data_IF_674332280888
#
_entry.id   IF_674332280888
#
_cell.length_a   1.000
_cell.length_b   1.000
_cell.length_c   1.000
_cell.angle_alpha   90.00
_cell.angle_beta   90.00
_cell.angle_gamma   90.00
#
_symmetry.space_group_name_H-M   'P 1'
#
loop_
_entity.id
_entity.type
_entity.pdbx_description
1 polymer ?
#
# COMPACT_ATOMS: atom_id res chain seq x y z
N UNK A 1 7.91 5.15 -6.74
CA UNK A 1 7.07 4.03 -5.92
C UNK A 1 6.49 2.82 -7.14
N UNK A 2 7.04 1.68 -6.56
CA UNK A 2 7.33 0.28 -7.34
C UNK A 2 8.09 -0.30 -7.05
N UNK A 3 8.28 -1.96 -7.26
CA UNK A 3 8.85 -3.01 -6.67
C UNK A 3 8.55 -3.32 -5.28
N UNK A 4 9.50 -4.70 -5.40
CA UNK A 4 9.55 -5.49 -3.87
C UNK A 4 10.96 -5.65 -3.90
N UNK A 5 11.69 -5.74 -2.97
CA UNK A 5 13.26 -6.71 -2.91
C UNK A 5 12.66 -7.80 -2.62
N UNK A 6 11.76 -8.45 -1.42
CA UNK A 6 11.15 -9.06 -1.25
C UNK A 6 9.88 -9.81 -1.93
N UNK A 7 8.77 -9.45 -1.31
CA UNK A 7 7.23 -10.31 -1.87
C UNK A 7 6.37 -9.47 -2.88
N UNK A 8 5.95 -9.60 -3.72
CA UNK A 8 5.32 -8.66 -4.74
C UNK A 8 3.73 -8.82 -4.03
N UNK A 9 2.85 -7.76 -4.88
CA UNK A 9 1.42 -7.63 -4.92
C UNK A 9 0.61 -8.48 -5.27
N UNK A 10 0.97 -8.20 -6.89
CA UNK A 10 0.05 -8.24 -8.43
C UNK A 10 0.26 -10.40 -8.16
N UNK A 11 2.01 -10.41 -8.20
CA UNK A 11 1.91 -11.77 -7.74
C UNK A 11 3.17 -11.66 -6.75
N UNK A 12 3.59 -13.12 -6.44
CA UNK A 12 4.57 -13.18 -5.46
C UNK A 12 5.95 -12.81 -5.84
N UNK A 13 6.37 -12.79 -6.68
CA UNK A 13 7.43 -12.05 -7.54
C UNK A 13 7.44 -10.43 -7.86
N UNK A 14 6.39 -9.63 -7.95
CA UNK A 14 6.38 -8.74 -8.89
C UNK A 14 5.55 -7.74 -8.62
N UNK A 15 5.53 -6.51 -7.97
CA UNK A 15 4.66 -5.42 -7.71
C UNK A 15 4.07 -4.82 -8.49
N UNK A 16 2.60 -4.35 -8.55
CA UNK A 16 1.72 -3.96 -9.77
C UNK A 16 2.83 -3.17 -10.64
N UNK A 17 3.18 -2.12 -9.98
CA UNK A 17 3.65 -1.29 -11.43
C UNK A 17 4.71 -1.44 -12.28
N UNK A 18 6.04 -2.11 -11.53
CA UNK A 18 6.48 -2.85 -12.32
C UNK A 18 6.45 -4.25 -12.93
N UNK A 19 4.96 -5.00 -12.62
CA UNK A 19 4.37 -5.93 -13.31
C UNK A 19 3.74 -5.00 -14.50
N UNK A 20 2.90 -4.08 -14.50
CA UNK A 20 2.37 -3.50 -15.64
C UNK A 20 3.08 -3.60 -16.75
N UNK A 21 4.35 -2.80 -16.60
CA UNK A 21 5.29 -2.73 -17.88
C UNK A 21 6.96 -3.05 -17.55
N UNK A 22 7.06 -3.93 -17.51
CA UNK A 22 8.20 -4.91 -16.78
C UNK A 22 9.59 -3.93 -17.89
N UNK A 23 9.02 -4.19 -19.46
CA UNK A 23 10.18 -3.43 -20.26
C UNK A 23 10.59 -1.94 -19.59
N UNK A 24 9.32 -1.13 -19.41
CA UNK A 24 9.69 0.27 -18.91
C UNK A 24 10.55 0.55 -17.91
N UNK A 25 9.91 -0.33 -16.83
CA UNK A 25 10.92 -0.76 -15.33
C UNK A 25 12.70 -0.72 -15.58
N UNK A 26 12.36 -1.74 -16.46
CA UNK A 26 13.73 -2.25 -17.51
C UNK A 26 14.38 -0.48 -17.84
N UNK A 27 13.67 -0.08 -18.89
CA UNK A 27 14.81 1.43 -19.67
C UNK A 27 15.31 2.14 -17.45
N UNK A 28 13.96 2.54 -17.02
CA UNK A 28 14.29 3.54 -16.46
C UNK A 28 15.67 2.97 -15.40
N UNK A 29 15.56 1.43 -15.19
CA UNK A 29 16.66 0.93 -13.68
C UNK A 29 17.78 1.02 -14.45
N UNK A 30 18.11 1.15 -15.68
CA UNK A 30 19.16 1.29 -16.20
C UNK A 30 19.51 2.46 -17.03
N UNK A 31 18.71 3.42 -16.92
CA UNK A 31 18.90 4.96 -17.38
C UNK A 31 20.19 5.43 -16.88
N UNK A 32 21.29 5.38 -16.10
CA UNK A 32 21.79 6.30 -15.09
C UNK A 32 21.58 7.07 -14.55
N UNK A 33 20.52 7.61 -14.62
CA UNK A 33 19.96 8.82 -13.30
C UNK A 33 19.97 8.32 -12.08
N UNK A 34 20.28 9.45 -11.43
CA UNK A 34 19.86 8.81 -9.58
C UNK A 34 18.57 8.39 -9.73
N UNK A 35 18.62 7.14 -8.81
CA UNK A 35 17.09 6.86 -8.55
C UNK A 35 16.82 6.52 -7.13
N UNK A 36 15.66 6.78 -6.63
CA UNK A 36 14.98 6.42 -5.65
C UNK A 36 13.99 5.01 -5.57
N UNK A 37 13.90 4.26 -5.17
CA UNK A 37 12.91 3.01 -5.47
C UNK A 37 12.43 2.88 -4.00
N UNK A 38 11.42 3.24 -3.51
CA UNK A 38 10.22 3.35 -2.62
C UNK A 38 9.45 1.93 -3.19
N UNK A 39 9.96 0.66 -2.57
CA UNK A 39 9.07 -0.46 -3.04
C UNK A 39 8.09 -0.81 -1.66
N UNK A 40 7.46 -1.87 -1.63
CA UNK A 40 6.57 -2.95 -1.07
C UNK A 40 7.13 -2.67 0.52
N UNK A 41 8.44 -3.82 0.44
CA UNK A 41 9.21 -3.88 1.90
C UNK A 41 9.50 -2.56 2.77
N UNK A 42 8.80 -1.67 2.02
CA UNK A 42 8.64 -0.21 2.90
C UNK A 42 7.03 0.42 2.65
N UNK A 43 6.41 0.52 1.60
CA UNK A 43 5.28 0.96 1.43
C UNK A 43 4.14 0.42 2.75
N UNK A 44 4.48 -0.95 2.51
CA UNK A 44 3.62 -1.99 3.28
C UNK A 44 3.42 -1.78 5.03
N UNK A 45 4.72 -0.61 5.23
CA UNK A 45 4.51 -0.37 6.63
C UNK A 45 3.78 1.07 6.55
N UNK A 46 3.26 1.50 5.66
CA UNK A 46 2.16 2.83 5.64
C UNK A 46 0.62 2.13 5.59
N UNK A 47 0.47 1.32 6.09
CA UNK A 47 -1.10 1.21 6.51
C UNK A 47 -2.01 1.77 6.65
N UNK A 48 -2.79 2.35 5.92
CA UNK A 48 -3.69 3.35 6.67
C UNK A 48 -5.12 2.97 7.19
N UNK A 49 -4.60 3.09 8.82
CA UNK A 49 -5.35 2.26 9.62
C UNK A 49 -6.62 2.81 9.72
N UNK A 50 -7.65 2.86 11.11
CA UNK A 50 -9.11 3.41 11.31
C UNK A 50 -8.78 4.61 11.76
N UNK A 51 -7.42 4.36 12.74
CA UNK A 51 -7.36 5.69 13.69
C UNK A 51 -6.45 6.66 13.04
N UNK A 52 -6.12 6.22 11.85
CA UNK A 52 -5.14 7.14 10.71
C UNK A 52 -6.29 7.91 9.98
N UNK A 53 -7.08 7.31 9.46
CA UNK A 53 -8.33 8.04 8.86
C UNK A 53 -9.31 8.59 9.60
N UNK A 54 -9.65 8.52 10.99
CA UNK A 54 -10.09 9.21 12.22
C UNK A 54 -9.45 10.65 12.47
N UNK A 55 -8.13 10.13 12.45
CA UNK A 55 -7.27 11.81 12.77
C UNK A 55 -7.33 12.52 11.39
N UNK A 56 -7.26 11.78 10.15
CA UNK A 56 -7.74 13.12 8.86
C UNK A 56 -9.09 13.24 9.04
N UNK A 57 -10.10 12.83 9.75
CA UNK A 57 -11.20 13.02 9.64
C UNK A 57 -11.81 14.47 10.51
N UNK A 58 -10.82 14.54 11.74
CA UNK A 58 -10.79 15.43 12.91
C UNK A 58 -10.12 16.43 12.01
N UNK A 59 -9.18 16.28 11.52
CA UNK A 59 -8.19 17.79 10.70
C UNK A 59 -9.19 18.29 10.14
N UNK A 60 -10.06 17.60 9.31
CA UNK A 60 -11.44 18.33 8.46
C UNK A 60 -10.46 19.20 7.44
N UNK A 61 -11.78 19.40 6.60
CA UNK A 61 -11.99 20.26 5.35
C UNK A 61 -11.59 19.60 4.29
N UNK A 62 -12.08 19.86 3.08
CA UNK A 62 -12.34 19.06 1.78
C UNK A 62 -10.89 18.03 1.53
N UNK A 63 -9.98 18.11 1.99
CA UNK A 63 -8.57 17.18 1.89
C UNK A 63 -8.81 16.07 2.80
N UNK A 64 -9.22 16.40 4.02
CA UNK A 64 -9.56 15.21 5.12
C UNK A 64 -10.49 14.77 5.16
N UNK A 65 -12.01 15.32 4.27
CA UNK A 65 -13.31 14.17 4.10
C UNK A 65 -13.32 13.59 3.00
N UNK A 66 -12.46 13.76 1.47
CA UNK A 66 -11.35 13.28 0.72
C UNK A 66 -10.93 12.02 0.75
N UNK A 67 -10.17 11.98 1.84
CA UNK A 67 -8.80 11.37 2.21
C UNK A 67 -9.80 9.92 3.12
N UNK A 68 -10.83 10.64 3.49
CA UNK A 68 -11.37 9.55 4.75
C UNK A 68 -12.59 8.38 3.82
N UNK A 69 -12.90 9.46 2.48
CA UNK A 69 -13.74 8.91 1.62
C UNK A 69 -12.78 7.71 0.61
N UNK A 70 -11.64 7.75 0.32
CA UNK A 70 -10.87 7.18 -0.17
C UNK A 70 -10.16 5.84 0.55
N UNK A 71 -9.50 6.31 1.44
CA UNK A 71 -9.05 5.30 2.66
C UNK A 71 -9.73 4.30 2.98
N UNK A 72 -11.42 4.58 3.00
CA UNK A 72 -11.62 3.48 3.64
C UNK A 72 -12.57 2.15 2.52
N UNK A 73 -12.20 2.72 1.41
CA UNK A 73 -12.11 1.95 0.31
C UNK A 73 -11.21 0.79 -0.07
N UNK A 74 -9.75 1.49 0.15
CA UNK A 74 -8.72 0.41 -0.12
C UNK A 74 -8.11 0.27 1.23
N UNK A 75 -8.97 -0.04 2.48
CA UNK A 75 -8.90 -0.49 3.74
C UNK A 75 -9.04 -1.82 3.74
N UNK A 76 -10.25 -1.76 3.12
CA UNK A 76 -11.64 -2.83 2.87
C UNK A 76 -10.47 -4.18 1.42
N UNK A 77 -10.28 -3.38 0.07
CA UNK A 77 -9.88 -4.26 -0.83
C UNK A 77 -8.31 -4.82 -0.29
N UNK A 78 -7.14 -3.60 0.23
CA UNK A 78 -6.46 -4.33 0.51
C UNK A 78 -6.42 -5.27 1.44
N UNK A 79 -7.03 -5.36 2.65
CA UNK A 79 -6.95 -6.37 3.08
C UNK A 79 -7.65 -7.67 2.75
N UNK A 80 -8.24 -7.75 1.97
CA UNK A 80 -8.96 -9.09 1.16
C UNK A 80 -7.95 -9.36 0.47
N UNK A 81 -7.58 -8.37 -0.34
CA UNK A 81 -6.56 -9.23 -1.63
C UNK A 81 -4.78 -9.33 -1.55
N UNK A 82 -4.53 -8.76 0.15
CA UNK A 82 -2.95 -9.04 0.24
C UNK A 82 -2.86 -9.41 2.25
N UNK A 83 -4.20 -9.58 2.71
CA UNK A 83 -3.93 -9.70 4.46
C UNK A 83 -3.10 -8.33 5.05
N UNK A 84 -3.61 -6.94 4.28
CA UNK A 84 -2.40 -6.00 5.28
C UNK A 84 -3.57 -5.36 5.73
N UNK A 85 -3.76 -5.83 7.36
CA UNK A 85 -4.11 -5.42 8.63
C UNK A 85 -3.08 -4.24 8.81
N UNK A 86 -4.32 -2.98 9.49
CA UNK A 86 -3.43 -1.91 9.83
C UNK A 86 -3.39 -2.16 11.02
N UNK A 87 -1.52 -2.27 10.78
CA UNK A 87 -0.78 -2.04 12.08
C UNK A 87 0.06 -3.40 12.32
N UNK A 88 1.25 -3.47 13.04
CA UNK A 88 2.14 -4.11 13.58
C UNK A 88 2.26 -5.20 13.53
N UNK A 89 1.78 -6.78 12.96
CA UNK A 89 1.64 -8.15 13.80
C UNK A 89 0.64 -8.45 13.02
N UNK A 90 -0.23 -7.93 12.36
CA UNK A 90 -1.26 -8.42 11.92
C UNK A 90 -1.64 -9.51 11.03
N UNK A 91 -0.76 -10.92 11.39
CA UNK A 91 -0.60 -11.95 10.45
C UNK A 91 -1.40 -13.23 11.35
N UNK A 92 -1.99 -12.49 12.38
CA UNK A 92 -2.29 -14.05 13.46
C UNK A 92 -4.23 -13.68 14.12
N UNK A 93 -4.78 -12.33 14.23
CA UNK A 93 -5.49 -12.26 14.99
C UNK A 93 -6.34 -11.54 14.49
N UNK A 94 -7.23 -12.05 13.30
CA UNK A 94 -8.97 -10.97 12.87
C UNK A 94 -10.17 -11.66 12.55
N UNK A 95 -10.04 -12.62 13.12
CA UNK A 95 -11.55 -13.47 13.19
C UNK A 95 -12.63 -12.67 13.94
N UNK A 96 -11.99 -11.02 14.19
CA UNK A 96 -12.90 -10.37 15.16
C UNK A 96 -13.49 -8.63 14.34
N UNK A 97 -12.75 -8.43 13.55
CA UNK A 97 -13.24 -6.58 12.93
C UNK A 97 -14.52 -6.70 12.01
N UNK A 98 -14.60 -8.02 11.15
CA UNK A 98 -15.99 -7.88 10.44
C UNK A 98 -17.45 -8.35 10.61
N UNK A 99 -17.30 -9.41 12.03
CA UNK A 99 -18.57 -9.02 12.27
C UNK A 99 -19.01 -8.28 13.05
#
# INVERSE_FOLDING_TARGET
MGGAYGTGNFTPSAEFNIFADPEAARVVFTSGVPLVMMGLDLTNQTVCTPDVIARMERAGGPAGELFSDIMNFTLKTQFENYGLAGGPGARRHLHRLFD
#
